data_IF_659638382127
#
_entry.id   IF_659638382127
#
_cell.length_a   1.000
_cell.length_b   1.000
_cell.length_c   1.000
_cell.angle_alpha   90.00
_cell.angle_beta   90.00
_cell.angle_gamma   90.00
#
_symmetry.space_group_name_H-M   'P 1'
#
loop_
_entity.id
_entity.type
_entity.pdbx_description
1 polymer ?
#
# COMPACT_ATOMS: atom_id res chain seq x y z
N UNK A 1 5.55 12.78 -8.45
CA UNK A 1 6.62 11.35 -8.03
C UNK A 1 5.70 10.44 -8.48
N UNK A 2 7.12 9.32 -8.95
CA UNK A 2 6.58 8.14 -9.48
C UNK A 2 5.96 7.79 -8.22
N UNK A 3 4.70 7.16 -7.75
CA UNK A 3 4.40 6.30 -7.02
C UNK A 3 4.80 4.58 -7.49
N UNK A 4 5.27 3.50 -7.38
CA UNK A 4 5.78 2.24 -7.79
C UNK A 4 4.55 1.52 -7.17
N UNK A 5 3.68 2.08 -6.34
CA UNK A 5 2.36 1.07 -6.04
C UNK A 5 1.29 1.49 -5.82
N UNK A 6 0.79 2.74 -5.32
CA UNK A 6 -0.21 3.23 -5.32
C UNK A 6 -0.48 5.40 -5.53
N UNK A 7 -1.25 5.37 -6.99
CA UNK A 7 -1.62 6.71 -6.82
C UNK A 7 -1.84 7.77 -5.44
N UNK A 8 -1.58 8.74 -6.06
CA UNK A 8 -1.85 9.71 -4.77
C UNK A 8 -3.74 9.48 -4.70
N UNK A 9 -4.91 9.56 -5.47
CA UNK A 9 -6.15 9.31 -5.35
C UNK A 9 -6.40 8.02 -4.81
N UNK A 10 -5.29 6.81 -4.75
CA UNK A 10 -5.53 5.82 -4.14
C UNK A 10 -5.04 5.37 -2.89
N UNK A 11 -3.94 6.54 -2.79
CA UNK A 11 -3.64 6.69 -1.36
C UNK A 11 -5.00 7.58 -0.62
N UNK A 12 -5.43 8.37 -1.21
CA UNK A 12 -6.35 8.94 -0.38
C UNK A 12 -7.38 8.22 0.55
N UNK A 13 -7.92 7.24 -0.62
CA UNK A 13 -9.17 6.43 -0.77
C UNK A 13 -9.16 5.42 -0.02
N UNK A 14 -7.78 4.82 0.33
CA UNK A 14 -7.09 3.92 0.89
C UNK A 14 -7.09 4.27 2.84
N UNK A 15 -6.73 5.33 2.79
CA UNK A 15 -6.74 6.41 3.80
C UNK A 15 -7.99 6.32 4.35
N UNK A 16 -9.07 6.89 3.90
CA UNK A 16 -10.47 7.05 4.16
C UNK A 16 -10.70 5.21 4.41
N UNK A 17 -10.30 4.49 3.51
CA UNK A 17 -10.90 3.43 4.00
C UNK A 17 -10.93 2.67 5.53
N UNK A 18 -9.52 2.61 5.66
CA UNK A 18 -9.04 2.81 6.78
C UNK A 18 -9.30 3.28 8.04
N UNK A 19 -9.73 4.61 7.93
CA UNK A 19 -10.11 5.44 9.31
C UNK A 19 -11.82 5.38 8.66
N UNK A 20 -12.66 4.24 8.07
CA UNK A 20 -13.78 4.13 8.09
C UNK A 20 -14.77 5.20 7.49
N UNK A 21 -14.49 6.19 6.68
CA UNK A 21 -14.34 7.60 5.96
C UNK A 21 -14.96 6.85 4.36
N UNK A 22 -14.13 5.65 4.02
CA UNK A 22 -14.61 5.12 2.61
C UNK A 22 -15.53 4.11 2.81
N UNK A 23 -16.53 3.84 1.57
CA UNK A 23 -17.28 2.53 2.58
C UNK A 23 -16.31 1.43 1.52
N UNK A 24 -16.53 0.14 1.82
CA UNK A 24 -15.99 -1.11 0.97
C UNK A 24 -16.43 -1.50 -0.34
N UNK A 25 -17.39 -0.57 -0.09
CA UNK A 25 -18.18 -0.97 -2.38
C UNK A 25 -17.53 0.23 -3.28
N UNK A 26 -16.74 1.42 -2.78
CA UNK A 26 -15.78 2.37 -3.29
C UNK A 26 -15.13 1.38 -4.35
N UNK A 27 -15.31 1.76 -5.64
CA UNK A 27 -14.42 1.36 -7.08
C UNK A 27 -13.25 1.49 -6.99
N UNK A 28 -12.28 2.29 -5.53
CA UNK A 28 -11.05 2.31 -6.26
C UNK A 28 -10.44 1.49 -5.17
N UNK A 29 -11.49 1.53 -4.12
CA UNK A 29 -11.08 0.33 -2.77
C UNK A 29 -11.72 -1.41 -3.40
N UNK A 30 -12.66 -1.39 -3.78
CA UNK A 30 -12.32 -2.76 -5.02
C UNK A 30 -11.14 -2.98 -5.91
N UNK A 31 -10.93 -2.47 -6.79
CA UNK A 31 -9.61 -2.28 -8.04
C UNK A 31 -8.34 -2.84 -6.36
N UNK A 32 -7.85 -1.69 -5.77
CA UNK A 32 -6.97 -2.00 -4.94
C UNK A 32 -7.09 -3.25 -4.34
N UNK A 33 -8.05 -3.98 -3.73
CA UNK A 33 -8.33 -5.14 -2.84
C UNK A 33 -7.97 -6.11 -3.98
N UNK A 34 -8.43 -5.51 -5.22
CA UNK A 34 -8.17 -6.96 -6.67
C UNK A 34 -6.45 -6.73 -6.84
N UNK A 35 -5.82 -6.17 -6.92
CA UNK A 35 -4.55 -5.81 -7.05
C UNK A 35 -3.88 -6.57 -5.51
N UNK A 36 -4.32 -5.80 -3.94
CA UNK A 36 -3.87 -7.37 -3.05
C UNK A 36 -4.01 -8.90 -3.21
N UNK A 37 -4.79 -9.14 -3.94
CA UNK A 37 -4.86 -10.77 -4.08
C UNK A 37 -4.31 -11.03 -4.90
N UNK A 38 -4.14 -10.34 -6.27
CA UNK A 38 -3.59 -11.09 -7.36
C UNK A 38 -2.70 -10.79 -7.22
N UNK A 39 -1.83 -9.62 -6.96
CA UNK A 39 -0.25 -9.58 -6.74
C UNK A 39 0.58 -10.32 -5.92
N UNK A 40 0.76 -11.37 -5.14
CA UNK A 40 1.27 -12.02 -4.09
C UNK A 40 2.44 -11.45 -4.14
N UNK A 41 3.39 -11.55 -5.22
CA UNK A 41 4.78 -11.42 -5.04
C UNK A 41 5.25 -9.59 -4.44
N UNK A 42 4.47 -9.05 -4.97
CA UNK A 42 4.24 -7.58 -5.07
C UNK A 42 3.92 -7.33 -2.79
N UNK A 43 2.97 -8.04 -2.34
CA UNK A 43 3.50 -8.56 -1.04
C UNK A 43 4.37 -8.51 -0.49
N UNK A 44 4.93 -9.47 -0.75
CA UNK A 44 6.68 -9.90 -0.35
C UNK A 44 7.32 -8.84 -0.40
N UNK A 45 7.63 -8.13 -2.07
CA UNK A 45 8.62 -7.21 -2.15
C UNK A 45 8.39 -6.16 -1.13
N UNK A 46 6.97 -5.93 -0.95
CA UNK A 46 6.76 -4.58 -0.04
C UNK A 46 7.27 -4.57 1.48
N UNK A 47 7.14 -5.82 1.95
CA UNK A 47 7.16 -6.46 3.56
C UNK A 47 9.10 -6.52 3.09
N UNK A 48 9.65 -7.47 2.49
CA UNK A 48 11.32 -7.26 2.12
C UNK A 48 11.82 -5.86 2.26
N UNK A 49 11.18 -4.85 1.44
CA UNK A 49 11.45 -3.40 1.30
C UNK A 49 11.24 -2.59 2.72
N UNK A 50 10.26 -2.70 2.97
CA UNK A 50 10.34 -2.75 4.77
C UNK A 50 11.42 -3.06 5.62
N UNK A 51 11.49 -4.46 5.95
CA UNK A 51 12.43 -4.72 6.37
C UNK A 51 13.72 -4.14 6.56
N UNK A 52 13.51 -3.82 5.07
CA UNK A 52 15.55 -3.77 4.81
C UNK A 52 15.84 -1.95 4.83
N UNK A 53 14.59 -1.38 4.78
CA UNK A 53 14.15 0.19 5.19
C UNK A 53 14.76 0.66 6.62
N UNK A 54 14.21 -0.84 7.87
CA UNK A 54 14.28 -1.08 8.70
C UNK A 54 15.69 -0.94 9.66
N UNK A 55 16.53 -2.06 9.10
CA UNK A 55 17.58 -2.37 9.07
C UNK A 55 18.70 -1.08 8.95
N UNK A 56 18.69 -0.51 7.58
CA UNK A 56 19.57 0.54 7.45
C UNK A 56 19.65 1.62 8.35
N UNK A 57 17.71 1.79 8.57
CA UNK A 57 17.38 2.97 9.89
C UNK A 57 18.33 2.69 10.84
N UNK A 58 18.57 1.43 11.57
CA UNK A 58 19.15 0.91 12.59
C UNK A 58 20.54 0.92 12.57
N UNK A 59 21.28 0.94 11.59
CA UNK A 59 22.39 0.47 11.37
C UNK A 59 23.13 2.28 11.50
N UNK A 60 22.52 3.37 10.92
CA UNK A 60 22.90 4.30 10.70
C UNK A 60 22.60 4.99 11.66
N UNK A 61 22.31 4.64 12.98
CA UNK A 61 21.94 5.07 14.25
C UNK A 61 23.00 5.00 15.27
#
# INVERSE_FOLDING_TARGET
>A
MRSYIFTSLERERIRGFLEGKTPANDAIIAKVRFRVRAFKNLAGDVDLYLRLREAISTVSA
#
